data_IF_265611428187
#
_entry.id   IF_265611428187
#
_cell.length_a   1.000
_cell.length_b   1.000
_cell.length_c   1.000
_cell.angle_alpha   90.00
_cell.angle_beta   90.00
_cell.angle_gamma   90.00
#
_symmetry.space_group_name_H-M   'P 1'
#
loop_
_entity.id
_entity.type
_entity.pdbx_description
1 polymer ?
#
# COMPACT_ATOMS: atom_id res chain seq x y z
N UNK A 1 -25.55 11.15 17.80
CA UNK A 1 -24.54 11.32 17.11
C UNK A 1 -23.03 10.78 17.28
N UNK A 2 -22.66 10.01 16.31
CA UNK A 2 -21.07 9.02 17.37
C UNK A 2 -20.36 10.13 16.23
N UNK A 3 -19.52 10.36 16.59
CA UNK A 3 -17.87 11.62 16.49
C UNK A 3 -17.02 10.19 15.81
N UNK A 4 -17.18 9.99 14.37
CA UNK A 4 -16.38 9.00 13.61
C UNK A 4 -15.00 10.72 13.41
N UNK A 5 -14.21 9.88 14.19
CA UNK A 5 -12.73 10.73 13.83
C UNK A 5 -12.16 9.75 12.65
N UNK A 6 -11.73 10.45 11.21
CA UNK A 6 -11.48 10.33 10.31
C UNK A 6 -9.77 10.15 10.91
N UNK A 7 -9.30 8.74 10.97
CA UNK A 7 -7.62 8.54 10.90
C UNK A 7 -7.21 9.08 9.78
N UNK A 8 -5.60 9.91 9.77
CA UNK A 8 -4.97 10.16 9.01
C UNK A 8 -4.76 9.29 7.83
N UNK A 9 -5.57 9.36 6.43
CA UNK A 9 -5.29 8.89 5.66
C UNK A 9 -3.88 9.00 4.77
N UNK A 10 -3.22 8.01 3.98
CA UNK A 10 -1.87 7.69 3.78
C UNK A 10 -2.00 7.12 2.32
N UNK A 11 -1.15 7.71 1.50
CA UNK A 11 -1.43 7.32 0.10
C UNK A 11 -0.22 7.57 -0.59
N UNK A 12 0.73 7.10 -2.14
CA UNK A 12 1.92 6.76 -2.27
C UNK A 12 1.65 6.89 -3.83
N UNK A 13 2.27 7.23 -4.76
CA UNK A 13 2.10 7.29 -5.85
C UNK A 13 3.53 8.14 -6.39
N UNK A 14 4.57 7.51 -7.40
CA UNK A 14 5.67 8.03 -7.73
C UNK A 14 5.18 8.70 -8.82
N UNK A 15 5.66 9.82 -9.67
CA UNK A 15 6.04 9.98 -11.33
C UNK A 15 7.49 10.51 -10.94
N UNK A 16 8.41 10.00 -11.90
CA UNK A 16 9.64 10.40 -12.39
C UNK A 16 9.60 10.44 -14.23
N UNK A 17 9.72 11.24 -14.10
CA UNK A 17 10.63 11.55 -15.55
C UNK A 17 11.97 12.63 -15.60
N UNK A 18 12.95 12.06 -15.42
CA UNK A 18 14.33 12.39 -15.61
C UNK A 18 15.27 11.80 -16.04
N UNK A 19 15.95 12.61 -16.90
CA UNK A 19 16.89 11.75 -17.70
C UNK A 19 17.84 10.98 -17.29
N UNK A 20 17.64 9.85 -16.62
CA UNK A 20 18.59 8.56 -16.58
C UNK A 20 18.03 7.22 -17.04
N UNK A 21 18.55 6.93 -17.78
CA UNK A 21 17.76 5.60 -18.81
C UNK A 21 17.71 4.22 -17.69
N UNK A 22 17.77 4.58 -16.44
CA UNK A 22 16.89 3.53 -15.76
C UNK A 22 15.72 3.15 -15.66
N UNK A 23 15.02 2.16 -16.00
CA UNK A 23 13.32 1.82 -15.41
C UNK A 23 13.36 1.84 -14.13
N UNK A 24 12.30 2.53 -13.80
CA UNK A 24 11.69 2.27 -12.43
C UNK A 24 11.66 0.51 -11.98
N UNK A 25 10.99 -0.17 -13.10
CA UNK A 25 10.59 -1.38 -12.82
C UNK A 25 12.10 -2.11 -12.94
N UNK A 26 13.12 -1.99 -13.44
CA UNK A 26 14.64 -2.57 -13.13
C UNK A 26 15.46 -2.25 -11.58
N UNK A 27 14.64 -1.02 -10.98
CA UNK A 27 15.05 -0.67 -9.57
C UNK A 27 14.41 -1.56 -8.98
N UNK A 28 13.25 -2.06 -8.95
CA UNK A 28 12.17 -2.54 -8.45
C UNK A 28 12.66 -3.96 -8.25
N UNK A 29 13.23 -4.72 -8.97
CA UNK A 29 13.31 -6.02 -9.76
C UNK A 29 15.02 -6.18 -9.41
N UNK A 30 16.11 -4.87 -8.83
CA UNK A 30 17.09 -5.02 -8.25
C UNK A 30 17.55 -6.25 -6.88
N UNK A 31 18.39 -6.75 -6.96
CA UNK A 31 18.45 -7.82 -5.48
C UNK A 31 18.14 -9.17 -5.89
N UNK A 32 17.77 -9.51 -5.18
CA UNK A 32 17.54 -10.84 -4.34
C UNK A 32 17.16 -11.44 -3.07
N UNK A 33 16.56 -12.88 -2.83
CA UNK A 33 16.03 -13.37 -1.90
C UNK A 33 17.08 -13.88 -1.20
N UNK A 34 17.69 -14.41 0.18
CA UNK A 34 18.30 -15.17 0.34
C UNK A 34 17.19 -16.09 1.65
N UNK A 35 17.29 -17.45 1.90
CA UNK A 35 17.95 -18.55 0.56
C UNK A 35 16.63 -18.71 -0.45
N UNK A 36 17.18 -18.86 -1.62
CA UNK A 36 16.37 -19.26 -2.72
C UNK A 36 15.52 -19.94 -2.43
N UNK A 37 15.19 -20.87 -1.32
CA UNK A 37 13.93 -21.67 -1.19
C UNK A 37 13.85 -20.93 0.15
N UNK A 38 12.42 -20.78 0.35
CA UNK A 38 11.92 -19.80 1.68
C UNK A 38 10.26 -19.96 1.85
N UNK A 39 10.37 -20.12 3.16
CA UNK A 39 8.66 -19.66 3.65
C UNK A 39 8.94 -19.19 5.00
N UNK A 40 8.35 -18.18 5.39
CA UNK A 40 8.63 -17.31 6.71
C UNK A 40 6.74 -17.62 6.96
N UNK A 41 6.53 -17.31 8.05
CA UNK A 41 5.07 -16.99 8.68
C UNK A 41 5.45 -15.91 10.56
N UNK A 42 4.88 -15.37 10.54
CA UNK A 42 4.67 -14.79 11.71
C UNK A 42 3.42 -13.73 11.89
N UNK A 43 3.55 -13.15 13.38
CA UNK A 43 2.41 -12.51 13.71
C UNK A 43 2.25 -10.61 12.89
N UNK A 44 1.08 -9.90 12.52
CA UNK A 44 1.25 -8.61 11.88
C UNK A 44 0.60 -7.86 13.32
N UNK A 45 1.15 -6.74 13.55
CA UNK A 45 1.06 -6.13 14.33
C UNK A 45 0.33 -4.29 13.03
N UNK A 46 -0.91 -3.75 14.10
CA UNK A 46 -1.16 -2.71 13.33
C UNK A 46 -1.08 -1.19 14.07
N UNK A 47 -0.73 -0.06 13.04
CA UNK A 47 -1.60 1.07 13.28
C UNK A 47 -2.49 2.25 12.64
N UNK A 48 -3.59 2.03 13.22
CA UNK A 48 -4.89 1.94 13.21
C UNK A 48 -5.58 0.47 11.85
N UNK A 49 -5.04 0.24 10.37
CA UNK A 49 -5.19 -0.69 9.93
C UNK A 49 -4.20 -0.58 9.28
N UNK A 50 -2.96 -0.24 8.91
CA UNK A 50 -2.06 -0.54 8.51
C UNK A 50 -1.24 -1.28 9.08
N UNK A 51 -0.41 -2.51 8.51
CA UNK A 51 -0.07 -3.52 8.64
C UNK A 51 1.17 -3.03 9.08
N UNK A 52 1.97 -2.94 10.31
CA UNK A 52 3.70 -3.24 10.55
C UNK A 52 4.41 -4.40 10.50
N UNK A 53 5.61 -4.68 9.58
CA UNK A 53 6.13 -5.47 10.20
C UNK A 53 7.57 -5.06 10.64
N UNK A 54 8.15 -6.02 11.39
CA UNK A 54 9.08 -6.12 11.77
C UNK A 54 10.58 -6.28 11.11
N UNK A 55 11.43 -5.25 10.63
CA UNK A 55 12.74 -6.22 9.53
C UNK A 55 14.34 -5.49 10.59
N UNK A 56 15.19 -5.91 10.44
CA UNK A 56 16.50 -5.67 10.29
C UNK A 56 16.94 -5.29 9.44
N UNK A 57 17.53 -3.89 9.61
CA UNK A 57 18.13 -3.35 8.52
C UNK A 57 19.50 -2.71 9.29
N UNK A 58 20.60 -2.72 9.05
CA UNK A 58 22.09 -2.33 9.07
C UNK A 58 22.10 -3.16 10.81
N UNK A 59 21.57 -4.34 11.02
CA UNK A 59 21.76 -4.51 12.58
C UNK A 59 20.65 -4.01 13.34
N UNK A 60 20.20 -3.07 12.91
CA UNK A 60 18.36 -1.81 13.51
C UNK A 60 17.34 -3.07 13.23
N UNK A 61 17.01 -3.48 14.63
CA UNK A 61 15.51 -3.95 14.08
C UNK A 61 14.42 -2.82 14.18
N UNK A 62 13.77 -2.59 13.58
CA UNK A 62 12.54 -0.77 13.58
C UNK A 62 11.46 -1.90 12.58
N UNK A 63 10.14 -0.84 12.88
CA UNK A 63 9.14 -1.07 12.59
C UNK A 63 8.79 -0.64 11.06
N UNK A 64 8.29 -1.19 10.11
CA UNK A 64 7.75 -0.45 9.21
C UNK A 64 6.50 -0.79 8.51
N UNK A 65 5.75 -0.19 7.25
CA UNK A 65 4.09 -0.05 7.19
C UNK A 65 4.74 -0.96 6.27
N UNK A 66 4.22 -2.14 5.59
CA UNK A 66 3.82 -3.29 4.69
C UNK A 66 2.89 -2.33 3.53
N UNK A 67 3.67 -1.75 2.51
CA UNK A 67 2.65 -0.51 1.55
C UNK A 67 3.20 -1.14 0.13
N UNK A 68 2.47 -2.09 -0.57
CA UNK A 68 1.52 -2.86 -1.69
C UNK A 68 1.65 -0.88 -2.55
N UNK A 69 1.43 -0.24 -2.17
CA UNK A 69 1.24 1.13 -3.01
C UNK A 69 2.55 1.72 -3.52
N UNK A 70 3.68 1.69 -2.60
CA UNK A 70 5.07 2.16 -2.78
C UNK A 70 5.64 1.59 -3.85
N UNK A 71 5.90 2.39 -4.68
CA UNK A 71 7.19 2.33 -5.82
C UNK A 71 8.56 1.80 -5.64
N UNK A 72 8.71 1.92 -4.19
CA UNK A 72 9.77 1.95 -3.60
C UNK A 72 10.44 1.68 -2.06
N UNK A 73 10.55 0.83 -1.84
CA UNK A 73 10.95 0.54 -0.44
C UNK A 73 11.59 2.16 0.50
N UNK A 74 10.86 2.89 1.24
CA UNK A 74 11.64 4.06 2.15
C UNK A 74 12.42 3.64 3.51
N UNK A 75 13.72 4.45 3.74
CA UNK A 75 14.58 3.88 4.90
C UNK A 75 14.09 5.57 5.61
N UNK A 76 13.98 5.56 6.86
CA UNK A 76 13.54 6.43 8.02
C UNK A 76 14.94 6.93 8.41
N UNK A 77 15.29 7.87 7.67
CA UNK A 77 16.60 8.28 8.25
C UNK A 77 16.72 10.08 8.80
N UNK A 78 17.29 10.73 9.60
CA UNK A 78 17.77 11.83 10.45
C UNK A 78 18.24 12.88 8.95
N UNK A 79 18.67 12.10 7.84
CA UNK A 79 19.59 13.42 7.05
C UNK A 79 19.53 12.33 5.63
N UNK A 80 18.72 12.53 4.61
CA UNK A 80 19.07 11.72 3.24
C UNK A 80 20.99 11.60 2.70
N UNK A 81 20.56 10.67 2.26
CA UNK A 81 22.47 10.17 1.54
C UNK A 81 21.76 9.59 -0.09
N UNK A 82 22.92 9.62 -0.62
CA UNK A 82 22.82 8.96 -2.09
C UNK A 82 22.37 9.83 -3.02
N UNK A 83 22.15 9.55 -3.78
CA UNK A 83 21.50 10.37 -5.43
C UNK A 83 19.92 10.93 -4.86
N UNK A 84 19.96 11.87 -5.44
CA UNK A 84 18.71 12.61 -5.14
C UNK A 84 17.82 12.02 -5.80
N UNK A 85 16.29 12.22 -5.59
CA UNK A 85 15.37 11.31 -6.28
C UNK A 85 13.77 12.22 -5.62
N UNK A 86 13.09 12.43 -6.53
CA UNK A 86 11.83 13.12 -6.68
C UNK A 86 10.56 12.33 -6.63
N UNK A 87 9.76 12.25 -5.42
CA UNK A 87 8.87 11.32 -4.92
C UNK A 87 7.63 11.99 -4.67
N UNK A 88 6.90 11.84 -5.46
CA UNK A 88 5.59 12.33 -5.95
C UNK A 88 4.75 11.77 -4.49
N UNK A 89 3.62 12.41 -3.92
CA UNK A 89 2.60 12.11 -3.36
C UNK A 89 1.25 11.69 -4.48
N UNK A 90 0.28 11.19 -3.70
CA UNK A 90 -1.03 10.90 -4.41
C UNK A 90 -1.93 12.64 -4.84
N UNK A 91 -1.41 13.47 -4.03
CA UNK A 91 -2.09 14.43 -4.22
C UNK A 91 -1.03 15.26 -5.07
N UNK A 92 -0.46 14.95 -5.72
CA UNK A 92 0.46 16.02 -6.86
C UNK A 92 1.53 16.53 -6.54
N UNK A 93 2.06 16.56 -4.71
CA UNK A 93 3.28 17.07 -4.45
C UNK A 93 4.27 16.11 -4.76
N UNK A 94 5.73 17.11 -4.74
CA UNK A 94 6.62 16.28 -5.26
C UNK A 94 7.57 17.02 -3.95
N UNK A 95 8.50 15.78 -3.54
CA UNK A 95 9.81 16.33 -2.40
C UNK A 95 10.66 15.56 -3.11
N UNK A 96 12.13 15.93 -2.36
CA UNK A 96 13.60 15.21 -3.09
C UNK A 96 14.10 14.36 -1.37
N UNK A 97 13.88 13.21 -1.99
CA UNK A 97 14.95 12.04 -1.27
C UNK A 97 16.26 11.75 -1.86
N UNK A 98 17.10 11.01 -0.68
CA UNK A 98 18.14 10.40 -1.03
C UNK A 98 17.78 8.86 -1.95
N UNK A 99 19.20 8.30 -2.48
CA UNK A 99 18.75 7.20 -3.05
C UNK A 99 19.85 6.21 -2.77
N UNK A 100 18.98 5.02 -2.10
CA UNK A 100 20.34 4.06 -1.80
C UNK A 100 20.01 2.23 -2.39
N UNK A 101 20.88 1.82 -2.38
CA UNK A 101 20.79 0.15 -2.24
C UNK A 101 21.35 -0.60 -0.68
N UNK A 102 20.19 -0.89 -0.17
CA UNK A 102 20.29 -1.84 1.11
C UNK A 102 20.54 -3.20 1.09
N UNK A 103 22.14 -3.15 1.38
CA UNK A 103 22.79 -4.58 1.25
C UNK A 103 21.89 -6.01 1.79
N UNK A 104 21.30 -5.80 2.89
CA UNK A 104 20.29 -6.89 3.78
C UNK A 104 19.11 -5.98 4.28
N UNK A 105 18.06 -6.48 3.86
CA UNK A 105 16.49 -6.20 4.33
C UNK A 105 16.11 -7.61 5.18
N UNK A 106 16.27 -7.86 6.12
CA UNK A 106 15.87 -9.14 7.12
C UNK A 106 14.52 -9.10 7.70
N UNK A 107 13.83 -9.83 7.23
CA UNK A 107 12.14 -9.85 7.72
C UNK A 107 12.18 -11.32 8.55
N UNK A 108 11.73 -11.70 9.23
CA UNK A 108 12.09 -12.80 9.77
C UNK A 108 13.14 -13.08 9.63
N UNK A 109 13.02 -14.66 9.31
CA UNK A 109 14.63 -15.23 8.92
C UNK A 109 15.22 -15.39 7.48
N UNK A 110 14.41 -14.77 6.35
CA UNK A 110 14.92 -14.11 5.42
C UNK A 110 15.44 -13.07 4.86
N UNK A 111 16.26 -12.84 4.00
CA UNK A 111 17.07 -11.71 3.76
C UNK A 111 17.15 -11.38 2.36
N UNK A 112 16.50 -10.14 2.18
CA UNK A 112 15.97 -9.18 1.07
C UNK A 112 17.67 -8.46 0.12
N UNK A 113 18.26 -8.59 -0.28
CA UNK A 113 20.00 -8.50 -0.54
C UNK A 113 19.92 -7.66 -1.59
N UNK A 114 20.43 -6.76 -1.52
CA UNK A 114 20.95 -5.50 -3.07
C UNK A 114 19.29 -5.36 -2.94
N UNK A 115 18.77 -4.63 -1.95
CA UNK A 115 17.37 -3.77 -2.92
C UNK A 115 17.75 -1.92 -2.33
N UNK A 116 16.61 -1.93 -3.56
CA UNK A 116 16.58 -0.39 -4.24
C UNK A 116 15.83 0.07 -3.01
N UNK A 117 15.98 1.29 -2.58
CA UNK A 117 15.52 2.11 -1.57
C UNK A 117 15.63 3.57 -1.62
N UNK A 118 14.97 4.06 -1.47
CA UNK A 118 14.81 6.32 -1.28
C UNK A 118 14.69 6.16 0.58
N UNK A 119 15.40 6.91 0.67
CA UNK A 119 15.56 7.18 1.96
C UNK A 119 15.13 8.85 2.88
N UNK A 120 14.89 9.27 3.77
CA UNK A 120 15.21 10.75 4.54
C UNK A 120 14.77 10.76 5.54
N UNK A 121 13.93 11.45 5.79
CA UNK A 121 13.28 12.24 7.25
C UNK A 121 11.88 12.71 7.15
N UNK A 122 11.01 11.84 8.08
CA UNK A 122 10.11 11.19 8.24
C UNK A 122 9.20 11.90 9.67
N UNK A 123 9.45 13.07 9.83
CA UNK A 123 9.28 13.13 11.67
C UNK A 123 7.50 13.30 11.89
N UNK A 124 6.68 12.96 11.38
CA UNK A 124 5.65 12.86 11.28
C UNK A 124 5.03 11.29 11.63
N UNK A 125 5.47 10.77 10.68
CA UNK A 125 5.17 8.95 10.99
C UNK A 125 6.40 8.38 12.23
N UNK A 126 7.51 9.29 12.15
CA UNK A 126 8.39 8.20 13.67
C UNK A 126 7.39 9.38 14.42
N UNK A 127 6.99 10.02 14.91
CA UNK A 127 5.79 10.23 16.53
C UNK A 127 4.96 9.77 16.50
N UNK A 128 3.79 8.62 15.36
CA UNK A 128 3.02 8.08 15.65
C UNK A 128 3.23 6.82 15.64
N UNK A 129 4.49 6.29 15.17
CA UNK A 129 5.36 4.85 15.31
C UNK A 129 6.14 4.46 16.37
N UNK A 130 5.88 3.73 16.90
CA UNK A 130 7.56 3.51 17.58
C UNK A 130 8.47 2.92 17.32
N UNK A 131 9.29 3.25 17.37
CA UNK A 131 10.79 3.02 16.81
C UNK A 131 10.74 2.67 15.08
N UNK A 132 10.23 4.00 14.40
CA UNK A 132 9.64 3.73 13.08
C UNK A 132 11.14 3.55 11.95
N UNK A 133 10.84 2.70 11.44
CA UNK A 133 12.22 2.23 10.30
C UNK A 133 11.50 2.69 8.57
N UNK A 134 10.75 3.36 8.54
CA UNK A 134 10.03 3.40 6.71
C UNK A 134 9.10 2.55 6.63
N UNK A 135 8.86 2.32 5.54
CA UNK A 135 7.94 1.78 4.27
C UNK A 135 8.85 0.61 3.82
N UNK A 136 8.08 -0.95 3.50
CA UNK A 136 8.66 -1.73 2.74
C UNK A 136 7.48 -1.32 1.70
N UNK A 137 8.47 -1.82 0.25
CA UNK A 137 7.24 -1.28 -1.15
C UNK A 137 7.80 -2.53 -1.80
N UNK A 138 7.23 -2.39 -3.41
CA UNK A 138 7.97 -3.00 -4.78
C UNK A 138 8.71 -3.97 -4.74
N UNK A 139 10.17 -3.27 -4.06
CA UNK A 139 11.37 -3.58 -4.73
C UNK A 139 11.75 -5.17 -3.26
N UNK A 140 10.83 -4.74 -1.72
CA UNK A 140 10.91 -6.28 -1.54
C UNK A 140 9.51 -7.04 -1.91
N UNK A 141 8.49 -6.32 -2.01
CA UNK A 141 6.91 -6.82 -2.35
C UNK A 141 6.94 -8.26 -3.13
N UNK A 142 7.28 -7.41 -4.32
CA UNK A 142 7.31 -7.85 -5.68
C UNK A 142 8.46 -9.12 -5.75
N UNK A 143 9.30 -9.90 -4.72
CA UNK A 143 10.25 -10.81 -4.82
C UNK A 143 9.75 -12.02 -3.46
N UNK A 144 8.68 -11.61 -3.24
CA UNK A 144 7.93 -13.00 -2.90
C UNK A 144 6.42 -13.25 -3.21
N UNK A 145 5.57 -14.15 -2.78
CA UNK A 145 4.56 -14.44 -2.72
C UNK A 145 3.87 -14.16 -1.30
N UNK A 146 3.18 -13.16 -1.02
CA UNK A 146 2.56 -13.14 0.30
C UNK A 146 1.24 -13.20 0.45
N UNK A 147 1.13 -14.07 1.56
CA UNK A 147 -0.44 -13.60 1.97
C UNK A 147 -0.36 -13.28 3.41
N UNK A 148 -1.51 -12.68 3.38
CA UNK A 148 -2.03 -11.62 4.44
C UNK A 148 -3.22 -11.97 5.11
N UNK A 149 -3.65 -12.05 6.78
CA UNK A 149 -4.98 -12.70 6.76
C UNK A 149 -4.90 -11.36 7.84
N UNK A 150 -6.13 -10.45 7.30
CA UNK A 150 -6.94 -10.01 8.37
C UNK A 150 -7.90 -10.44 9.71
N UNK A 151 -8.31 -11.74 9.54
CA UNK A 151 -8.60 -11.99 10.24
C UNK A 151 -8.16 -12.95 11.28
N UNK A 152 -6.67 -13.32 11.31
CA UNK A 152 -5.86 -13.93 12.21
C UNK A 152 -4.88 -12.92 12.34
N UNK A 153 -4.35 -12.31 11.86
CA UNK A 153 -3.46 -11.26 12.26
C UNK A 153 -1.92 -12.14 11.99
N UNK A 154 -1.76 -12.54 10.71
CA UNK A 154 -0.43 -12.72 10.12
C UNK A 154 -0.27 -12.93 9.16
N UNK A 155 0.74 -12.74 8.77
CA UNK A 155 1.84 -12.47 7.49
C UNK A 155 2.32 -14.04 6.76
N UNK A 156 2.05 -14.60 5.95
CA UNK A 156 3.18 -15.71 5.45
C UNK A 156 3.68 -15.29 4.14
N UNK A 157 5.16 -15.49 4.10
CA UNK A 157 5.65 -15.29 2.68
C UNK A 157 6.13 -16.20 1.82
N UNK A 158 6.74 -16.38 0.46
CA UNK A 158 7.65 -17.78 0.39
C UNK A 158 7.63 -17.13 -1.59
N UNK A 159 8.50 -18.22 -1.97
CA UNK A 159 8.97 -18.18 -3.04
C UNK A 159 8.02 -19.06 -4.33
N UNK A 160 6.98 -20.24 -3.64
CA UNK A 160 6.29 -20.69 -4.41
C UNK A 160 4.81 -20.19 -4.33
N UNK A 161 3.94 -20.68 -4.59
CA UNK A 161 2.39 -20.73 -4.38
C UNK A 161 1.92 -20.65 -2.89
N UNK A 162 1.62 -20.20 -1.98
CA UNK A 162 0.76 -20.23 -0.89
C UNK A 162 -0.82 -20.97 -0.90
N UNK A 163 -1.47 -20.29 -2.38
CA UNK A 163 -2.92 -21.09 -2.26
C UNK A 163 -3.75 -22.05 -2.08
N UNK A 164 -4.46 -22.45 -1.34
CA UNK A 164 -5.31 -23.52 -0.92
C UNK A 164 -7.16 -23.53 -1.79
N UNK A 165 -7.31 -23.98 -1.21
CA UNK A 165 -9.30 -24.42 -1.96
C UNK A 165 -9.53 -22.78 -1.13
N UNK A 166 -10.67 -22.48 -2.28
CA UNK A 166 -11.40 -21.62 -2.03
C UNK A 166 -11.07 -19.85 -1.77
N UNK A 167 -9.77 -19.88 -2.58
CA UNK A 167 -9.95 -18.37 -3.02
C UNK A 167 -10.44 -17.90 -4.41
N UNK A 168 -10.86 -16.91 -4.40
CA UNK A 168 -11.32 -16.02 -5.31
C UNK A 168 -9.92 -15.64 -6.10
N UNK A 169 -10.02 -15.62 -7.33
CA UNK A 169 -9.00 -14.85 -8.34
C UNK A 169 -9.63 -13.88 -8.68
N UNK A 170 -8.86 -12.64 -8.36
CA UNK A 170 -9.60 -11.45 -8.19
C UNK A 170 -8.87 -10.62 -10.18
N UNK A 171 -9.46 -10.15 -10.66
CA UNK A 171 -9.55 -9.56 -11.73
C UNK A 171 -8.52 -8.28 -11.77
N UNK A 172 -7.08 -8.47 -12.32
CA UNK A 172 -5.42 -7.77 -11.24
C UNK A 172 -4.93 -7.35 -12.99
N UNK A 173 -4.56 -6.34 -12.40
CA UNK A 173 -3.28 -5.50 -13.81
C UNK A 173 -2.18 -5.40 -13.20
N UNK A 174 -1.55 -4.89 -13.08
CA UNK A 174 -0.33 -4.35 -13.07
C UNK A 174 0.24 -3.20 -13.80
N UNK A 175 0.71 -2.07 -13.22
CA UNK A 175 0.99 -1.09 -13.61
C UNK A 175 2.53 -0.01 -12.56
N UNK A 176 4.03 -0.08 -13.41
CA UNK A 176 4.77 0.39 -12.42
C UNK A 176 5.06 -0.94 -11.26
N UNK A 177 5.04 -2.06 -11.42
CA UNK A 177 4.91 -2.99 -10.44
C UNK A 177 3.95 -3.12 -9.12
N UNK A 178 2.64 -2.11 -8.91
CA UNK A 178 2.00 -2.03 -8.76
C UNK A 178 0.59 -2.96 -8.72
N UNK A 179 0.37 -3.36 -8.29
CA UNK A 179 -1.09 -4.42 -8.62
C UNK A 179 -2.77 -3.60 -8.35
N UNK A 180 -3.19 -4.00 -9.28
CA UNK A 180 -4.66 -2.76 -9.41
C UNK A 180 -5.78 -4.27 -9.14
N UNK A 181 -7.10 -4.14 -8.97
CA UNK A 181 -8.18 -4.69 -9.07
C UNK A 181 -8.86 -4.13 -9.44
N UNK A 182 -10.13 -4.90 -10.45
CA UNK A 182 -11.46 -4.60 -11.00
C UNK A 182 -11.98 -4.23 -9.68
N UNK A 183 -12.80 -3.07 -9.64
CA UNK A 183 -13.80 -3.21 -8.43
C UNK A 183 -15.62 -2.32 -9.44
N UNK A 184 -16.46 -3.42 -8.71
CA UNK A 184 -17.88 -2.69 -9.45
C UNK A 184 -18.32 -2.18 -7.99
N UNK A 185 -18.98 -0.98 -8.32
CA UNK A 185 -20.07 -0.44 -7.68
C UNK A 185 -21.35 0.05 -8.60
N UNK A 186 -22.60 0.00 -8.15
CA UNK A 186 -23.50 -0.05 -8.90
C UNK A 186 -23.20 -0.04 -10.34
N UNK A 187 -22.36 -0.88 -10.63
CA UNK A 187 -22.71 -2.05 -12.15
C UNK A 187 -21.46 -1.21 -12.84
N UNK A 188 -20.50 -0.13 -12.50
CA UNK A 188 -19.84 0.99 -12.59
C UNK A 188 -18.10 0.17 -12.70
N UNK A 189 -17.72 -0.18 -13.38
CA UNK A 189 -16.45 -0.90 -13.11
C UNK A 189 -15.43 -0.06 -13.35
N UNK A 190 -14.06 -0.13 -12.58
CA UNK A 190 -12.95 0.40 -12.87
C UNK A 190 -11.47 -0.51 -12.09
N UNK A 191 -10.06 -0.11 -12.72
CA UNK A 191 -9.50 -0.05 -11.75
C UNK A 191 -9.08 0.36 -10.66
N UNK A 192 -8.89 -0.02 -9.45
CA UNK A 192 -7.95 0.64 -8.41
C UNK A 192 -6.69 0.08 -7.56
N UNK A 193 -6.30 0.68 -7.26
CA UNK A 193 -4.40 0.28 -6.86
C UNK A 193 -5.20 -0.52 -5.88
N UNK A 194 -4.38 -1.77 -4.83
CA UNK A 194 -3.85 -2.08 -3.96
C UNK A 194 -3.24 -1.43 -2.96
N UNK A 195 -3.48 -0.53 -2.08
CA UNK A 195 -2.41 0.49 -1.19
C UNK A 195 -2.71 -0.07 0.31
N UNK A 196 -1.94 -1.39 0.65
CA UNK A 196 -1.77 -1.12 1.93
C UNK A 196 -1.53 -0.48 3.41
N UNK A 197 -0.26 0.37 2.34
CA UNK A 197 -0.17 1.28 3.57
C UNK A 197 -1.42 2.46 3.34
N UNK A 198 -2.42 2.41 2.94
CA UNK A 198 -3.56 3.09 3.38
C UNK A 198 -4.58 2.77 4.44
N UNK A 199 -5.05 3.39 5.32
CA UNK A 199 -5.89 3.20 5.98
C UNK A 199 -7.49 3.09 5.63
N UNK A 200 -7.71 3.89 4.31
CA UNK A 200 -8.73 4.28 4.00
C UNK A 200 -9.49 2.70 3.54
N UNK A 201 -10.78 2.69 3.57
CA UNK A 201 -11.37 1.22 2.33
C UNK A 201 -11.16 1.63 1.26
N UNK A 202 -12.10 2.49 0.50
CA UNK A 202 -11.87 3.07 -0.13
C UNK A 202 -11.83 4.59 -0.84
N UNK A 203 -10.87 5.23 -1.54
CA UNK A 203 -10.77 6.78 -1.89
C UNK A 203 -10.54 6.36 -3.70
N UNK A 204 -11.77 7.66 -3.97
CA UNK A 204 -11.99 7.84 -5.44
C UNK A 204 -11.73 9.30 -5.71
N UNK A 205 -10.97 9.38 -6.66
CA UNK A 205 -10.83 10.92 -7.63
C UNK A 205 -12.15 11.23 -7.76
N UNK A 206 -11.91 12.90 -7.97
CA UNK A 206 -13.05 13.58 -7.68
C UNK A 206 -13.39 13.15 -9.18
N UNK A 207 -13.06 13.04 -9.94
CA UNK A 207 -13.44 13.24 -11.48
C UNK A 207 -13.48 11.91 -12.10
N UNK A 208 -13.70 10.73 -10.92
CA UNK A 208 -13.90 9.65 -11.22
C UNK A 208 -15.12 8.67 -11.78
N UNK A 209 -15.50 8.65 -12.64
CA UNK A 209 -17.01 7.70 -13.15
C UNK A 209 -17.99 7.18 -12.43
N UNK A 210 -17.72 6.49 -11.21
CA UNK A 210 -17.53 6.13 -10.23
C UNK A 210 -18.24 7.37 -8.87
N UNK A 211 -17.07 8.12 -8.94
CA UNK A 211 -17.64 9.30 -7.51
C UNK A 211 -18.63 10.43 -8.37
N UNK A 212 -18.46 10.38 -9.37
CA UNK A 212 -19.56 11.10 -9.85
C UNK A 212 -21.00 11.09 -10.16
N UNK A 213 -21.00 9.25 -10.44
CA UNK A 213 -22.30 8.57 -10.36
C UNK A 213 -23.22 9.00 -8.43
N UNK A 214 -21.73 8.05 -8.08
CA UNK A 214 -22.11 7.96 -6.09
C UNK A 214 -22.82 9.37 -5.48
N UNK A 215 -21.72 10.31 -6.39
CA UNK A 215 -22.63 11.93 -5.73
C UNK A 215 -23.93 12.51 -6.34
N UNK A 216 -24.30 11.97 -6.95
CA UNK A 216 -25.36 11.91 -7.62
C UNK A 216 -27.14 11.16 -6.85
N UNK A 217 -26.45 10.08 -6.70
CA UNK A 217 -27.38 9.49 -6.47
C UNK A 217 -27.43 9.10 -4.87
N UNK A 218 -26.52 9.45 -3.82
CA UNK A 218 -26.71 9.08 -2.34
C UNK A 218 -26.16 10.36 -1.98
N UNK A 219 -27.00 10.31 -0.58
CA UNK A 219 -25.89 11.26 0.38
C UNK A 219 -24.49 11.08 1.07
N UNK A 220 -24.40 12.59 0.91
CA UNK A 220 -22.86 12.16 1.68
C UNK A 220 -22.74 13.42 2.38
N UNK A 221 -21.06 12.64 3.01
CA UNK A 221 -21.13 13.90 4.60
C UNK A 221 -19.56 14.61 3.93
N UNK A 222 -19.33 15.73 3.98
CA UNK A 222 -18.58 16.53 4.06
C UNK A 222 -17.86 16.83 5.19
N UNK A 223 -16.03 15.81 5.08
CA UNK A 223 -15.45 15.75 6.31
C UNK A 223 -14.60 16.65 5.88
N UNK A 224 -13.92 17.67 6.69
CA UNK A 224 -12.50 17.78 6.75
C UNK A 224 -11.59 17.49 7.58
N UNK A 225 -10.21 17.49 7.19
CA UNK A 225 -9.16 16.98 8.27
C UNK A 225 -7.70 16.59 7.70
N UNK A 226 -6.92 15.83 8.25
CA UNK A 226 -5.74 15.85 7.87
C UNK A 226 -4.93 14.78 7.20
N UNK A 227 -4.25 14.61 6.24
CA UNK A 227 -4.08 13.25 5.73
C UNK A 227 -2.58 13.65 6.22
N UNK A 228 -1.73 12.00 6.13
CA UNK A 228 -0.30 12.68 6.30
C UNK A 228 0.11 11.46 4.88
N UNK A 229 1.22 12.42 4.06
CA UNK A 229 1.62 11.58 3.06
C UNK A 229 2.70 11.38 2.94
N UNK A 230 4.01 10.81 1.51
CA UNK A 230 5.03 11.08 1.27
C UNK A 230 5.61 12.14 1.70
N UNK A 231 4.64 13.65 1.32
CA UNK A 231 5.23 14.82 1.41
C UNK A 231 5.08 15.65 2.42
N UNK A 232 3.81 15.09 3.93
CA UNK A 232 3.83 15.81 5.25
C UNK A 232 2.60 15.44 5.40
N UNK A 233 2.12 16.75 6.41
CA UNK A 233 0.59 16.76 6.34
C UNK A 233 -0.14 17.45 6.13
N UNK A 234 -1.57 17.16 5.47
CA UNK A 234 -2.51 17.77 4.40
C UNK A 234 -3.25 18.33 4.89
N UNK A 235 -4.44 19.33 4.89
CA UNK A 235 -5.54 19.57 5.01
C UNK A 235 -6.07 19.13 4.06
N UNK A 236 -7.25 18.15 4.10
CA UNK A 236 -8.30 17.76 2.81
C UNK A 236 -9.32 17.80 3.43
N UNK A 237 -10.27 17.61 2.42
CA UNK A 237 -12.14 18.31 2.27
C UNK A 237 -12.50 16.97 1.60
N UNK A 238 -12.78 16.04 2.37
CA UNK A 238 -13.81 14.50 1.69
C UNK A 238 -14.86 14.47 1.25
N UNK A 239 -15.35 14.04 0.69
CA UNK A 239 -17.10 13.50 0.49
C UNK A 239 -17.27 11.95 1.03
N UNK A 240 -17.86 11.86 2.07
CA UNK A 240 -17.93 10.30 2.61
C UNK A 240 -19.28 10.08 2.40
N UNK A 241 -19.12 8.93 1.59
CA UNK A 241 -20.39 8.23 0.94
C UNK A 241 -20.82 7.01 1.90
N UNK A 242 -21.67 6.75 3.01
CA UNK A 242 -21.88 5.79 4.12
C UNK A 242 -22.32 4.33 3.30
N UNK A 243 -21.99 3.33 3.71
CA UNK A 243 -22.81 1.87 3.77
C UNK A 243 -23.16 1.72 1.72
N UNK A 244 -21.58 1.75 1.34
CA UNK A 244 -21.47 1.38 -0.24
C UNK A 244 -21.32 -0.18 0.02
N UNK A 245 -21.66 -0.82 -0.90
CA UNK A 245 -21.34 -2.13 -1.49
C UNK A 245 -20.32 -1.89 -2.46
N UNK A 246 -19.34 -2.82 -2.61
CA UNK A 246 -18.40 -3.19 -3.66
C UNK A 246 -18.23 -4.46 -4.30
N UNK A 247 -18.05 -4.95 -4.92
CA UNK A 247 -18.23 -6.23 -5.72
C UNK A 247 -16.90 -6.23 -6.16
N UNK A 248 -15.77 -7.24 -5.77
CA UNK A 248 -14.60 -7.97 -6.42
C UNK A 248 -14.82 -9.08 -7.52
N UNK A 249 -15.18 -9.03 -8.55
CA UNK A 249 -15.98 -9.95 -9.82
C UNK A 249 -17.03 -10.63 -8.64
N UNK A 250 -17.46 -11.73 -7.92
CA UNK A 250 -18.35 -12.36 -7.77
C UNK A 250 -18.33 -12.19 -6.09
N UNK A 251 -17.40 -11.32 -5.39
CA UNK A 251 -17.34 -11.19 -4.19
C UNK A 251 -18.01 -10.23 -3.57
N UNK A 252 -18.85 -9.83 -2.87
CA UNK A 252 -19.73 -8.92 -2.25
C UNK A 252 -19.03 -8.43 -0.88
N UNK A 253 -18.45 -7.17 -0.82
CA UNK A 253 -17.99 -6.44 0.06
C UNK A 253 -18.85 -5.27 0.20
N UNK A 254 -19.94 -5.24 1.76
CA UNK A 254 -20.63 -4.70 2.02
C UNK A 254 -20.73 -3.48 3.36
N UNK A 255 -21.20 -2.81 3.99
CA UNK A 255 -20.90 -1.50 4.93
C UNK A 255 -19.56 -0.68 4.33
N UNK A 256 -18.92 -0.35 3.38
CA UNK A 256 -17.79 0.41 3.25
C UNK A 256 -18.29 1.69 3.45
N UNK A 257 -17.04 2.88 3.77
CA UNK A 257 -17.62 4.39 3.56
C UNK A 257 -16.56 4.61 2.16
N UNK A 258 -17.44 4.91 1.25
CA UNK A 258 -16.26 5.52 0.04
C UNK A 258 -16.09 6.85 0.23
N UNK A 259 -14.78 7.20 -0.09
CA UNK A 259 -14.09 8.31 0.30
C UNK A 259 -14.15 8.98 -1.07
N UNK A 260 -14.44 10.17 -1.37
CA UNK A 260 -14.05 10.84 -2.67
C UNK A 260 -12.92 12.25 -2.10
N UNK A 261 -12.18 11.76 -2.92
CA UNK A 261 -10.85 13.10 -2.22
C UNK A 261 -9.96 13.56 -3.56
N UNK A 262 -9.07 14.23 -3.49
CA UNK A 262 -8.23 14.86 -4.56
C UNK A 262 -6.99 13.85 -4.76
N UNK A 263 -7.64 12.79 -4.66
CA UNK A 263 -6.76 11.81 -5.16
C UNK A 263 -6.48 11.61 -6.92
N UNK A 264 -5.23 11.41 -7.23
CA UNK A 264 -5.01 11.27 -8.30
C UNK A 264 -5.40 9.75 -9.39
N UNK A 265 -5.93 8.46 -8.44
CA UNK A 265 -6.29 7.63 -9.26
C UNK A 265 -7.13 6.52 -7.76
N UNK A 266 -7.93 5.66 -7.63
CA UNK A 266 -8.97 5.11 -6.99
C UNK A 266 -7.97 3.96 -6.39
N UNK A 267 -8.44 3.89 -5.23
CA UNK A 267 -7.68 3.20 -3.89
C UNK A 267 -8.32 2.42 -3.05
N UNK A 268 -8.02 1.15 -3.22
CA UNK A 268 -8.19 0.43 -2.00
C UNK A 268 -7.13 0.21 -0.94
N UNK A 269 -7.60 0.54 0.15
CA UNK A 269 -7.07 0.29 1.48
C UNK A 269 -6.95 -0.81 2.17
N UNK A 270 -6.04 -1.36 3.45
CA UNK A 270 -6.02 -1.73 4.38
C UNK A 270 -7.73 -2.51 4.85
N UNK A 271 -8.43 -1.57 5.01
CA UNK A 271 -9.37 -1.38 5.99
C UNK A 271 -10.57 -1.87 5.03
N UNK A 272 -10.61 -1.95 3.35
CA UNK A 272 -11.47 -2.67 2.62
C UNK A 272 -10.99 -4.20 3.11
N UNK A 273 -10.12 -4.85 3.41
CA UNK A 273 -9.67 -6.18 4.04
C UNK A 273 -10.07 -6.91 5.17
N UNK A 274 -10.53 -5.75 5.86
CA UNK A 274 -10.96 -6.04 7.24
C UNK A 274 -11.80 -7.27 7.39
N UNK A 275 -11.37 -8.52 7.98
CA UNK A 275 -12.23 -9.65 7.68
C UNK A 275 -11.97 -10.93 6.77
N UNK A 276 -10.79 -10.76 5.89
CA UNK A 276 -10.60 -11.22 4.65
C UNK A 276 -9.04 -12.01 4.97
N UNK A 277 -9.03 -12.27 3.58
CA UNK A 277 -7.49 -13.16 3.12
C UNK A 277 -7.26 -12.25 2.38
N UNK A 278 -6.22 -11.68 1.90
CA UNK A 278 -5.26 -11.28 0.79
C UNK A 278 -4.15 -12.35 0.17
N UNK A 279 -4.15 -13.04 -1.19
CA UNK A 279 -2.70 -13.59 -1.33
C UNK A 279 -2.17 -12.75 -2.82
N UNK A 280 -1.40 -12.26 -2.92
CA UNK A 280 -0.36 -11.48 -3.77
C UNK A 280 0.48 -13.12 -4.36
N UNK A 281 -0.07 -13.62 -5.19
CA UNK A 281 0.95 -14.45 -6.61
C UNK A 281 1.95 -13.36 -6.86
N UNK A 282 2.99 -13.08 -6.60
CA UNK A 282 3.82 -12.10 -7.43
C UNK A 282 4.54 -12.86 -8.87
N UNK A 283 5.09 -14.13 -8.29
CA UNK A 283 5.10 -14.98 -9.75
C UNK A 283 4.19 -14.95 -10.66
N UNK A 284 3.03 -14.82 -10.56
CA UNK A 284 1.98 -14.94 -11.29
C UNK A 284 1.29 -13.33 -11.63
N UNK A 285 1.23 -12.89 -10.98
CA UNK A 285 0.73 -11.25 -11.30
C UNK A 285 -0.57 -11.53 -10.90
N UNK A 286 -1.16 -12.28 -10.06
CA UNK A 286 -2.20 -12.60 -9.72
C UNK A 286 -2.82 -12.07 -8.63
N UNK A 287 -4.08 -11.60 -8.17
CA UNK A 287 -4.31 -11.49 -6.23
C UNK A 287 -5.43 -11.95 -6.38
N UNK A 288 -5.46 -12.99 -5.26
CA UNK A 288 -6.59 -13.85 -4.73
C UNK A 288 -7.11 -13.07 -3.56
N UNK A 289 -8.22 -13.01 -2.99
CA UNK A 289 -9.47 -12.94 -1.65
C UNK A 289 -10.15 -14.26 -1.84
N UNK A 290 -10.24 -14.58 0.03
CA UNK A 290 -10.95 -15.37 0.66
C UNK A 290 -11.81 -14.85 1.92
N UNK A 291 -13.07 -14.40 1.67
CA UNK A 291 -13.43 -14.60 3.03
C UNK A 291 -13.28 -15.15 4.04
#
# INVERSE_FOLDING_TARGET
MRFFLLGPVLLFILSTVGCSTVRLSDLQSHGSVKPDKFYAKGDISFIGSRILISANIHGEEKNYIFDTGAEASFIHKNKSSGKSVNVSSPLGETLEYGSEYIDSIKIMDIEFVDTFAVNGNRPVLSKEIDNFGGLIGAPVINKANWLISFTENYIEFSDRSLIKYNYAELNTTVKNGLKYIEIDIGGIKQYAQIDLGSSAAILLPHNSKIAKALLQTNEYVVKRGTATTATGKHKISAKVIPNQTVYLGKEEISHLDIIVTDVDEAIIGSDFFKGTSLYFDNSNDIVYLKK
#
